data_IF_345410521819
#
_entry.id   IF_345410521819
#
_cell.length_a   1.000
_cell.length_b   1.000
_cell.length_c   1.000
_cell.angle_alpha   90.00
_cell.angle_beta   90.00
_cell.angle_gamma   90.00
#
_symmetry.space_group_name_H-M   'P 1'
#
loop_
_entity.id
_entity.type
_entity.pdbx_description
1 polymer ?
#
# COMPACT_ATOMS: atom_id res chain seq x y z
N UNK A 1 -17.68 -18.10 14.35
CA UNK A 1 -16.91 -17.20 15.12
C UNK A 1 -16.65 -16.47 13.28
N UNK A 2 -17.24 -15.38 13.28
CA UNK A 2 -16.99 -14.90 11.65
C UNK A 2 -15.36 -14.45 11.96
N UNK A 3 -14.04 -14.77 11.45
CA UNK A 3 -12.83 -14.25 11.31
C UNK A 3 -13.50 -13.01 10.33
N UNK A 4 -13.68 -11.65 10.56
CA UNK A 4 -13.42 -10.65 9.41
C UNK A 4 -12.30 -10.78 8.57
N UNK A 5 -12.04 -10.72 7.19
CA UNK A 5 -11.41 -10.94 6.61
C UNK A 5 -10.58 -10.08 6.25
N UNK A 6 -10.23 -9.22 7.34
CA UNK A 6 -9.42 -8.25 7.21
C UNK A 6 -8.39 -8.65 8.33
N UNK A 7 -6.82 -8.70 8.09
CA UNK A 7 -5.65 -8.54 9.46
C UNK A 7 -5.76 -8.04 10.44
N UNK A 8 -5.64 -7.47 11.18
CA UNK A 8 -5.52 -6.29 12.56
C UNK A 8 -4.48 -4.92 11.80
N UNK A 9 -4.57 -4.46 12.27
CA UNK A 9 -3.28 -3.08 12.21
C UNK A 9 -2.22 -3.75 13.08
N UNK A 10 -1.18 -3.58 12.26
CA UNK A 10 0.22 -3.72 13.04
C UNK A 10 0.78 -2.39 13.96
N UNK A 11 0.82 -3.04 15.22
CA UNK A 11 1.33 -2.38 16.07
C UNK A 11 3.04 -2.06 16.71
N UNK A 12 3.86 -1.60 16.60
CA UNK A 12 5.09 -1.71 17.09
C UNK A 12 4.87 -2.74 18.31
N UNK A 13 5.82 -3.46 18.12
CA UNK A 13 6.04 -5.19 19.04
C UNK A 13 4.94 -5.77 19.22
N UNK A 14 3.63 -5.49 18.42
CA UNK A 14 2.67 -6.26 18.29
C UNK A 14 3.01 -7.67 18.37
N UNK A 15 2.28 -8.92 19.04
CA UNK A 15 2.31 -10.05 18.11
C UNK A 15 1.33 -10.98 17.45
N UNK A 16 1.47 -11.19 16.84
CA UNK A 16 0.34 -11.73 15.34
C UNK A 16 0.61 -13.47 15.61
N UNK A 17 -0.49 -14.11 15.60
CA UNK A 17 -0.42 -15.22 15.86
C UNK A 17 -1.38 -15.94 13.89
N UNK A 18 -0.82 -16.83 13.33
CA UNK A 18 -1.38 -17.14 12.56
C UNK A 18 -1.81 -18.53 12.56
N UNK A 19 -2.99 -18.68 12.88
CA UNK A 19 -3.90 -20.33 13.09
C UNK A 19 -3.81 -20.82 11.84
N UNK A 20 -3.33 -20.62 10.62
CA UNK A 20 -3.61 -21.40 9.72
C UNK A 20 -2.08 -22.61 9.89
N UNK A 21 -0.81 -21.80 10.35
CA UNK A 21 0.63 -22.31 10.87
C UNK A 21 0.38 -23.12 11.71
N UNK A 22 -0.03 -22.44 13.29
CA UNK A 22 0.16 -22.63 14.18
C UNK A 22 1.49 -22.09 14.91
N UNK A 23 1.54 -20.51 14.65
CA UNK A 23 2.93 -19.86 14.78
C UNK A 23 2.71 -18.52 14.96
N UNK A 24 3.12 -17.67 15.36
CA UNK A 24 3.73 -16.30 15.57
C UNK A 24 4.48 -15.70 14.23
N UNK A 25 3.91 -14.54 13.64
CA UNK A 25 4.28 -14.11 12.56
C UNK A 25 5.79 -13.35 12.29
N UNK A 26 6.76 -13.57 11.97
CA UNK A 26 7.50 -13.34 11.93
C UNK A 26 8.15 -11.68 11.77
N UNK A 27 9.02 -10.74 12.23
CA UNK A 27 9.50 -9.80 11.85
C UNK A 27 9.48 -9.51 10.71
N UNK A 28 10.13 -9.67 9.74
CA UNK A 28 10.28 -9.92 8.18
C UNK A 28 8.59 -9.91 7.52
N UNK A 29 8.16 -11.37 8.14
CA UNK A 29 6.41 -11.24 7.97
C UNK A 29 5.57 -9.95 7.89
N UNK A 30 5.85 -9.48 9.14
CA UNK A 30 5.42 -7.72 9.86
C UNK A 30 5.77 -7.21 8.34
N UNK A 31 6.83 -7.13 7.91
CA UNK A 31 7.04 -6.08 6.35
C UNK A 31 6.42 -6.41 5.33
N UNK A 32 6.37 -7.90 5.55
CA UNK A 32 5.79 -8.32 4.23
C UNK A 32 4.05 -7.74 4.40
N UNK A 33 3.33 -7.82 5.31
CA UNK A 33 1.94 -6.97 5.22
C UNK A 33 2.04 -5.47 4.87
N UNK A 34 3.01 -4.43 5.82
CA UNK A 34 2.79 -3.17 4.84
C UNK A 34 3.66 -3.07 3.92
N UNK A 35 3.38 -4.19 2.82
CA UNK A 35 4.08 -4.21 1.72
C UNK A 35 5.58 -3.85 1.25
N UNK A 36 6.27 -3.83 1.92
CA UNK A 36 7.81 -3.89 1.48
C UNK A 36 8.70 -4.64 0.69
N UNK A 37 9.31 -4.26 0.00
CA UNK A 37 10.24 -5.50 -0.90
C UNK A 37 11.21 -5.93 -0.18
N UNK A 38 10.68 -6.81 0.31
CA UNK A 38 11.89 -7.09 1.67
C UNK A 38 13.02 -8.09 1.12
N UNK A 39 12.68 -8.60 0.06
CA UNK A 39 13.80 -9.05 -1.33
C UNK A 39 15.02 -8.58 -1.56
N UNK A 40 14.39 -6.70 -2.09
CA UNK A 40 15.69 -5.57 -2.19
C UNK A 40 15.79 -5.02 -0.76
N UNK A 41 15.54 -4.90 0.08
CA UNK A 41 15.80 -4.20 1.48
C UNK A 41 16.93 -4.83 2.03
N UNK A 42 18.17 -4.13 2.43
CA UNK A 42 19.06 -4.72 3.03
C UNK A 42 18.54 -4.43 4.75
N UNK A 43 17.93 -5.63 5.31
CA UNK A 43 17.57 -5.46 6.55
C UNK A 43 18.64 -6.35 7.40
N UNK A 44 19.45 -6.58 7.21
CA UNK A 44 20.58 -7.42 8.09
C UNK A 44 20.97 -6.42 9.04
N UNK A 45 20.97 -5.00 8.69
CA UNK A 45 22.03 -4.33 9.66
C UNK A 45 20.80 -4.24 11.26
N UNK A 46 19.66 -4.63 10.57
CA UNK A 46 18.73 -4.24 11.87
C UNK A 46 17.82 -5.16 12.91
N UNK A 47 18.29 -5.33 14.23
CA UNK A 47 17.60 -6.08 14.83
C UNK A 47 16.50 -6.17 15.08
N UNK A 48 15.72 -6.99 15.33
CA UNK A 48 14.32 -7.70 15.14
C UNK A 48 13.52 -6.78 15.82
N UNK A 49 14.03 -6.52 17.20
CA UNK A 49 12.98 -5.49 17.85
C UNK A 49 13.23 -4.02 16.88
N UNK A 50 14.25 -3.29 15.83
CA UNK A 50 13.91 -2.33 14.98
C UNK A 50 13.19 -2.59 13.93
N UNK A 51 13.29 -3.91 13.50
CA UNK A 51 12.17 -4.44 12.16
C UNK A 51 10.76 -4.38 13.03
N UNK A 52 10.57 -4.69 14.19
CA UNK A 52 8.82 -4.75 14.29
C UNK A 52 8.67 -3.13 14.66
N UNK A 53 9.57 -2.41 15.13
CA UNK A 53 9.30 -1.06 15.82
C UNK A 53 9.49 -0.41 14.02
N UNK A 54 9.76 -0.88 12.94
CA UNK A 54 9.56 -0.45 11.60
C UNK A 54 8.52 -0.65 10.99
N UNK A 55 7.80 -1.86 11.46
CA UNK A 55 6.83 -2.10 10.86
C UNK A 55 5.46 -1.65 11.54
N UNK A 56 5.39 -1.92 12.53
CA UNK A 56 4.06 -0.93 13.46
C UNK A 56 4.06 0.24 13.26
N UNK A 57 5.25 1.00 13.10
CA UNK A 57 5.07 2.29 12.91
C UNK A 57 4.92 2.60 11.50
N UNK A 58 5.46 2.20 10.35
CA UNK A 58 5.09 2.43 8.76
C UNK A 58 3.16 2.37 8.67
N UNK A 59 3.94 3.01 7.38
CA UNK A 59 2.06 2.89 6.73
C UNK A 59 2.09 2.18 5.60
N UNK A 60 1.32 1.69 5.24
CA UNK A 60 1.21 0.52 4.03
C UNK A 60 1.29 1.16 2.69
N UNK A 61 2.52 0.94 2.03
CA UNK A 61 3.30 1.43 0.80
C UNK A 61 2.40 1.42 -0.32
N UNK A 62 0.95 0.41 -0.17
CA UNK A 62 -0.02 0.30 -1.10
C UNK A 62 -0.85 1.79 -1.09
N UNK A 63 -0.80 2.11 0.08
CA UNK A 63 -1.91 3.04 0.59
C UNK A 63 -1.07 4.37 0.34
N UNK A 64 0.35 4.47 0.58
CA UNK A 64 1.05 5.40 0.09
C UNK A 64 0.86 6.02 -1.34
N UNK A 65 1.34 5.06 -2.15
CA UNK A 65 0.99 5.16 -3.80
C UNK A 65 -0.26 5.23 -4.12
N UNK A 66 -1.25 5.11 -3.67
CA UNK A 66 -2.34 5.26 -3.81
C UNK A 66 -2.84 6.93 -3.84
N UNK A 67 -2.52 6.80 -2.95
CA UNK A 67 -2.57 8.42 -2.04
C UNK A 67 -1.60 9.56 -2.74
N UNK A 68 -0.26 9.00 -2.90
CA UNK A 68 0.57 9.55 -4.22
C UNK A 68 0.24 9.68 -5.74
N UNK A 69 -0.66 8.97 -6.10
CA UNK A 69 -1.42 9.02 -7.81
C UNK A 69 -2.47 9.74 -7.45
N UNK A 70 -3.39 9.47 -6.45
CA UNK A 70 -4.29 10.41 -6.11
C UNK A 70 -3.88 12.29 -6.43
N UNK A 71 -2.98 12.34 -5.22
CA UNK A 71 -2.47 13.37 -5.73
C UNK A 71 -1.63 14.35 -6.93
N UNK A 72 -1.05 13.38 -7.29
CA UNK A 72 -0.71 14.13 -8.76
C UNK A 72 -1.77 13.91 -9.74
N UNK A 73 -2.75 13.22 -9.94
CA UNK A 73 -3.87 13.19 -10.50
C UNK A 73 -4.66 14.52 -10.54
N UNK A 74 -4.59 15.00 -8.69
CA UNK A 74 -5.19 16.37 -8.88
C UNK A 74 -4.87 17.65 -10.05
N UNK A 75 -3.17 17.44 -9.53
CA UNK A 75 -2.29 18.33 -10.07
C UNK A 75 -2.32 18.27 -11.60
N UNK A 76 -2.82 17.11 -12.21
CA UNK A 76 -2.47 17.56 -13.34
C UNK A 76 -4.25 17.76 -13.58
N UNK A 77 -4.81 17.71 -12.74
CA UNK A 77 -6.65 18.00 -13.37
C UNK A 77 -6.80 19.73 -13.37
N UNK A 78 -5.37 20.55 -12.45
CA UNK A 78 -5.82 21.62 -12.56
C UNK A 78 -5.04 22.26 -14.11
N UNK A 79 -3.97 22.04 -14.26
CA UNK A 79 -4.09 22.16 -16.23
C UNK A 79 -4.61 21.74 -16.99
N UNK A 80 -4.93 20.58 -16.93
CA UNK A 80 -6.17 19.96 -17.71
C UNK A 80 -7.28 21.11 -17.83
N UNK A 81 -7.82 21.23 -16.55
CA UNK A 81 -9.21 22.04 -16.80
C UNK A 81 -8.72 23.85 -17.04
N UNK A 82 -7.37 24.23 -17.14
CA UNK A 82 -7.20 25.39 -17.71
C UNK A 82 -6.67 25.01 -19.14
N UNK A 83 -6.28 24.18 -19.37
CA UNK A 83 -6.25 23.31 -20.91
C UNK A 83 -7.93 23.26 -21.42
N UNK A 84 -9.15 23.64 -20.61
CA UNK A 84 -10.55 23.31 -21.32
C UNK A 84 -11.08 22.00 -21.53
N UNK A 85 -10.18 20.57 -21.38
CA UNK A 85 -10.07 19.12 -21.15
C UNK A 85 -11.40 18.94 -20.12
N UNK A 86 -12.16 18.76 -20.64
CA UNK A 86 -13.51 18.26 -19.49
C UNK A 86 -13.71 17.04 -19.93
N UNK A 87 -14.03 16.02 -18.97
CA UNK A 87 -14.76 14.67 -19.08
C UNK A 87 -15.34 14.18 -20.38
N UNK A 88 -16.11 15.18 -20.35
CA UNK A 88 -17.41 15.68 -21.77
C UNK A 88 -16.41 15.38 -23.24
N UNK A 89 -15.03 15.47 -22.92
CA UNK A 89 -14.41 15.61 -24.79
C UNK A 89 -13.39 14.25 -24.84
N UNK A 90 -13.45 13.04 -23.58
CA UNK A 90 -13.04 11.95 -23.85
C UNK A 90 -13.86 10.73 -24.12
N UNK A 91 -15.12 10.95 -25.30
CA UNK A 91 -15.46 9.67 -25.39
C UNK A 91 -14.32 8.95 -26.56
N UNK A 92 -13.70 8.08 -26.02
CA UNK A 92 -12.63 7.44 -27.24
C UNK A 92 -13.28 6.24 -28.58
N UNK A 93 -14.28 6.55 -27.97
CA UNK A 93 -15.19 5.14 -29.21
C UNK A 93 -16.18 5.93 -30.52
N UNK A 94 -15.64 6.52 -31.03
CA UNK A 94 -16.68 7.78 -31.81
C UNK A 94 -15.77 8.40 -33.40
N UNK A 95 -14.74 7.92 -33.23
CA UNK A 95 -14.02 8.02 -34.60
C UNK A 95 -13.38 6.23 -35.17
N UNK A 96 -14.48 5.46 -35.37
CA UNK A 96 -13.48 4.40 -36.15
C UNK A 96 -15.35 3.82 -36.77
N UNK A 97 -15.79 4.56 -38.08
CA UNK A 97 -16.69 4.09 -38.84
C UNK A 97 -16.90 4.99 -40.14
N UNK A 98 -16.26 4.44 -40.95
CA UNK A 98 -16.04 4.79 -42.51
C UNK A 98 -15.10 5.53 -43.28
#
# INVERSE_FOLDING_TARGET
MGLTSHAPCMTPRGEFFELSKGRYVTDVEKMLFQSFPVHQLDLKPLSRRELEDLAGNSMNIRACAAAWLCLFSTLDLQKWNQAGITADTTDPLLHDTY
#
